data_IF_916794801566
#
_entry.id   IF_916794801566
#
_cell.length_a   1.000
_cell.length_b   1.000
_cell.length_c   1.000
_cell.angle_alpha   90.00
_cell.angle_beta   90.00
_cell.angle_gamma   90.00
#
_symmetry.space_group_name_H-M   'P 1'
#
loop_
_entity.id
_entity.type
_entity.pdbx_description
1 polymer ?
#
# COMPACT_ATOMS: atom_id res chain seq x y z
N UNK A 1 -7.08 -77.22 6.43
CA UNK A 1 -8.46 -76.38 7.29
C UNK A 1 -8.13 -75.19 6.98
N UNK A 2 -9.28 -74.63 6.22
CA UNK A 2 -9.09 -73.31 5.24
C UNK A 2 -8.10 -72.48 5.19
N UNK A 3 -8.41 -72.07 3.54
CA UNK A 3 -7.71 -70.61 2.89
C UNK A 3 -8.89 -70.09 3.27
N UNK A 4 -9.17 -68.58 3.65
CA UNK A 4 -9.93 -67.54 3.63
C UNK A 4 -9.06 -66.09 2.49
N UNK A 5 -10.06 -66.21 1.47
CA UNK A 5 -9.40 -65.33 -0.28
C UNK A 5 -10.48 -64.34 0.55
N UNK A 6 -10.46 -63.05 0.07
CA UNK A 6 -10.85 -61.57 -0.39
C UNK A 6 -11.42 -61.10 0.75
N UNK A 7 -11.49 -59.32 -0.39
CA UNK A 7 -12.08 -58.18 0.26
C UNK A 7 -11.99 -57.51 1.85
N UNK A 8 -11.68 -56.13 1.46
CA UNK A 8 -12.17 -54.63 0.86
C UNK A 8 -11.02 -53.93 0.66
N UNK A 9 -11.24 -53.39 0.12
CA UNK A 9 -11.12 -51.89 -0.56
C UNK A 9 -11.59 -50.98 0.14
N UNK A 10 -10.88 -49.77 1.25
CA UNK A 10 -12.12 -48.73 1.61
C UNK A 10 -10.21 -47.73 1.52
N UNK A 11 -10.75 -47.38 0.20
CA UNK A 11 -10.57 -45.42 -0.12
C UNK A 11 -11.35 -44.79 0.90
N UNK A 12 -11.03 -43.78 2.00
CA UNK A 12 -11.52 -42.58 2.08
C UNK A 12 -10.77 -41.87 3.26
N UNK A 13 -9.95 -40.82 3.40
CA UNK A 13 -10.60 -39.34 2.33
C UNK A 13 -9.44 -38.71 3.04
N UNK A 14 -8.82 -37.82 2.03
CA UNK A 14 -8.05 -36.73 2.21
C UNK A 14 -9.27 -35.26 3.12
N UNK A 15 -7.91 -35.30 4.31
CA UNK A 15 -8.61 -33.95 4.81
C UNK A 15 -7.83 -32.75 4.25
N UNK A 16 -8.90 -32.29 3.63
CA UNK A 16 -8.86 -31.02 2.31
C UNK A 16 -8.68 -29.70 3.73
N UNK A 17 -7.36 -28.98 3.79
CA UNK A 17 -7.34 -28.32 4.36
C UNK A 17 -8.11 -27.00 4.07
N UNK A 18 -8.14 -26.82 5.60
CA UNK A 18 -9.32 -25.80 5.50
C UNK A 18 -8.39 -24.12 4.76
N UNK A 19 -9.63 -24.00 4.06
CA UNK A 19 -9.05 -23.05 3.21
C UNK A 19 -9.91 -21.64 3.71
N UNK A 20 -9.76 -20.93 4.76
CA UNK A 20 -10.55 -19.92 5.14
C UNK A 20 -10.13 -18.92 4.17
N UNK A 21 -11.33 -18.75 3.09
CA UNK A 21 -10.92 -17.27 2.75
C UNK A 21 -11.87 -16.33 3.03
N UNK A 22 -10.91 -15.36 3.87
CA UNK A 22 -11.13 -14.08 4.85
C UNK A 22 -11.18 -13.96 2.83
N UNK A 23 -12.44 -13.51 2.91
CA UNK A 23 -12.47 -12.20 1.87
C UNK A 23 -11.72 -10.85 2.03
N UNK A 24 -10.97 -10.47 1.69
CA UNK A 24 -9.90 -8.70 1.93
C UNK A 24 -11.41 -8.22 1.60
N UNK A 25 -11.94 -7.95 2.48
CA UNK A 25 -12.85 -7.09 2.08
C UNK A 25 -12.63 -5.40 2.29
N UNK A 26 -13.13 -4.64 0.99
CA UNK A 26 -12.12 -3.57 0.84
C UNK A 26 -13.11 -2.67 1.54
N UNK A 27 -12.37 -2.00 2.65
CA UNK A 27 -12.66 -1.51 3.69
C UNK A 27 -12.38 0.08 3.71
N UNK A 28 -13.23 1.16 4.08
CA UNK A 28 -12.94 2.61 3.90
C UNK A 28 -11.93 2.69 4.34
N UNK A 29 -11.12 3.50 3.72
CA UNK A 29 -9.99 4.35 4.48
C UNK A 29 -10.24 4.51 6.10
N UNK A 30 -9.15 4.60 6.75
CA UNK A 30 -9.34 5.08 8.32
C UNK A 30 -9.36 6.56 8.15
N UNK A 31 -8.52 6.86 7.06
CA UNK A 31 -8.31 8.35 7.37
C UNK A 31 -9.14 8.95 5.98
N UNK A 32 -9.36 10.12 5.76
CA UNK A 32 -9.93 11.23 4.67
C UNK A 32 -8.53 11.71 4.32
N UNK A 33 -9.11 12.14 2.84
CA UNK A 33 -8.55 12.97 2.14
C UNK A 33 -7.87 13.98 2.44
N UNK A 34 -8.62 14.68 3.28
CA UNK A 34 -8.46 15.53 4.07
C UNK A 34 -6.82 16.09 5.26
N UNK A 35 -7.41 14.54 5.89
CA UNK A 35 -6.19 14.23 7.07
C UNK A 35 -5.41 13.77 6.22
N UNK A 36 -5.38 13.18 5.13
CA UNK A 36 -3.96 12.91 4.51
C UNK A 36 -3.17 13.96 4.16
N UNK A 37 -3.89 15.05 3.57
CA UNK A 37 -2.96 16.26 3.12
C UNK A 37 -2.35 16.57 3.97
N UNK A 38 -3.24 17.08 5.15
CA UNK A 38 -2.34 17.51 6.45
C UNK A 38 -1.38 16.71 6.83
N UNK A 39 -1.48 15.73 7.28
CA UNK A 39 -0.27 15.43 7.69
C UNK A 39 0.93 15.43 6.54
N UNK A 40 0.60 14.91 4.79
CA UNK A 40 1.63 15.67 4.64
C UNK A 40 2.18 16.90 4.90
N UNK A 41 1.11 17.90 4.65
CA UNK A 41 1.47 19.27 4.41
C UNK A 41 2.75 19.61 6.36
N UNK A 42 2.38 18.81 7.21
CA UNK A 42 2.73 19.14 8.25
C UNK A 42 4.10 18.18 8.06
N UNK A 43 4.31 17.02 7.25
CA UNK A 43 5.70 16.70 7.46
C UNK A 43 6.53 17.70 6.39
N UNK A 44 6.18 18.23 5.11
CA UNK A 44 6.40 19.27 4.71
C UNK A 44 7.12 20.28 5.49
N UNK A 45 6.67 20.78 6.21
CA UNK A 45 6.94 22.11 7.27
C UNK A 45 7.08 23.31 7.16
N UNK A 46 6.47 23.73 5.88
CA UNK A 46 6.36 24.72 5.10
C UNK A 46 7.79 24.59 3.99
N UNK A 47 8.45 23.54 3.77
CA UNK A 47 9.50 23.64 2.72
C UNK A 47 8.79 22.85 1.37
N UNK A 48 10.11 22.89 0.17
CA UNK A 48 9.59 22.12 -0.70
C UNK A 48 9.78 20.89 -0.69
N UNK A 49 10.57 20.21 -0.16
CA UNK A 49 10.64 19.13 -0.11
C UNK A 49 11.16 18.55 1.25
N UNK A 50 10.77 17.36 2.04
CA UNK A 50 11.42 16.67 2.90
C UNK A 50 11.64 14.79 2.85
N UNK A 51 12.69 14.20 3.49
CA UNK A 51 12.70 12.74 3.41
C UNK A 51 12.33 12.64 4.52
N UNK A 52 11.59 11.48 4.58
CA UNK A 52 10.21 11.21 6.00
C UNK A 52 10.18 9.17 5.72
N UNK A 53 9.81 9.31 6.93
CA UNK A 53 9.89 7.60 7.20
C UNK A 53 7.92 7.55 6.40
N UNK A 54 8.08 6.50 5.88
CA UNK A 54 6.64 6.55 4.97
C UNK A 54 5.65 6.12 6.11
N UNK A 55 5.68 5.29 7.35
CA UNK A 55 4.62 4.98 8.54
C UNK A 55 4.42 6.98 9.04
N UNK A 56 4.94 7.67 8.67
CA UNK A 56 4.48 9.29 8.92
C UNK A 56 3.47 9.94 8.06
N UNK A 57 2.84 9.32 6.73
CA UNK A 57 1.64 9.46 5.76
C UNK A 57 0.47 9.47 6.93
N UNK A 58 0.53 8.60 7.55
CA UNK A 58 -0.90 8.50 8.09
C UNK A 58 -0.52 7.88 10.07
N UNK A 59 -1.94 8.11 11.06
CA UNK A 59 -1.89 8.05 11.81
C UNK A 59 -2.32 6.98 12.68
N UNK A 60 -2.90 5.39 11.76
CA UNK A 60 -3.15 4.24 11.94
C UNK A 60 -2.06 3.30 11.88
N UNK A 61 -2.15 2.10 12.11
CA UNK A 61 -1.34 0.81 11.75
C UNK A 61 -1.53 0.48 10.13
N UNK A 62 -0.09 -0.29 9.56
CA UNK A 62 -0.59 -0.37 8.03
C UNK A 62 0.65 -1.21 8.46
N UNK A 63 0.71 -2.43 7.33
CA UNK A 63 2.27 -3.41 6.72
C UNK A 63 2.93 -2.59 5.76
N UNK A 64 1.85 -2.47 4.91
CA UNK A 64 2.24 -2.12 3.09
C UNK A 64 1.14 -1.03 2.74
N UNK A 65 1.74 0.00 1.70
CA UNK A 65 1.11 1.05 0.90
C UNK A 65 1.76 0.75 -0.29
N UNK A 66 0.85 0.26 -1.46
CA UNK A 66 1.35 0.49 -2.84
C UNK A 66 0.31 1.99 -2.91
N UNK A 67 1.10 2.20 -4.37
CA UNK A 67 1.35 3.37 -5.00
C UNK A 67 0.63 2.65 -6.77
N UNK A 68 -0.61 3.09 -7.32
CA UNK A 68 -1.45 3.12 -8.35
C UNK A 68 -1.23 4.27 -9.29
N UNK A 69 -1.26 4.44 -10.48
CA UNK A 69 -1.71 5.29 -11.34
C UNK A 69 -2.41 4.88 -12.24
N UNK A 70 -3.86 4.73 -11.41
CA UNK A 70 -5.16 5.25 -12.81
C UNK A 70 -5.56 6.44 -12.97
N UNK A 71 -7.00 6.05 -13.00
CA UNK A 71 -7.59 7.72 -13.23
C UNK A 71 -7.22 8.51 -11.70
N UNK A 72 -6.31 8.56 -10.87
CA UNK A 72 -6.30 8.96 -10.03
C UNK A 72 -5.05 8.06 -9.18
N UNK A 73 -4.11 9.21 -8.23
CA UNK A 73 -3.33 8.18 -7.53
C UNK A 73 -3.94 7.40 -6.32
N UNK A 74 -4.18 5.92 -6.56
CA UNK A 74 -4.02 5.12 -5.29
C UNK A 74 -3.58 4.75 -4.32
N UNK A 75 -3.73 4.94 -3.28
CA UNK A 75 -2.91 4.68 -1.90
C UNK A 75 -3.71 3.25 -1.73
N UNK A 76 -3.16 2.31 -1.68
CA UNK A 76 -3.76 0.59 -1.14
C UNK A 76 -2.89 0.31 0.13
N UNK A 77 -3.71 0.88 1.12
CA UNK A 77 -2.64 -0.07 2.65
C UNK A 77 -3.46 -0.95 3.32
N UNK A 78 -2.30 -1.89 3.27
CA UNK A 78 -2.62 -3.39 3.86
C UNK A 78 -2.39 -3.49 5.69
N UNK A 79 -3.32 -3.45 6.01
CA UNK A 79 -3.66 -3.61 7.55
C UNK A 79 -3.45 -4.74 8.43
N UNK A 80 -2.54 -6.12 7.61
CA UNK A 80 -2.49 -7.16 8.06
C UNK A 80 -3.60 -7.71 8.72
N UNK A 81 -4.75 -7.94 7.60
CA UNK A 81 -5.85 -8.35 7.32
C UNK A 81 -6.82 -7.84 6.47
N UNK A 82 -6.97 -6.61 6.33
CA UNK A 82 -7.99 -5.35 6.05
C UNK A 82 -6.94 -4.75 4.77
N UNK A 83 -7.45 -4.50 3.68
CA UNK A 83 -7.06 -3.14 2.89
C UNK A 83 -8.05 -2.52 2.44
N UNK A 84 -7.53 -1.08 2.19
CA UNK A 84 -8.67 0.22 2.25
C UNK A 84 -7.97 0.80 0.91
N UNK A 85 -8.77 1.59 0.06
CA UNK A 85 -7.76 2.13 -0.62
C UNK A 85 -8.31 3.70 -0.57
N UNK A 86 -6.88 4.63 -0.74
CA UNK A 86 -7.45 6.31 -0.77
C UNK A 86 -7.18 6.69 -2.01
N UNK A 87 -8.11 7.12 -2.99
CA UNK A 87 -8.16 7.50 -3.64
C UNK A 87 -7.37 9.12 -3.80
N UNK A 88 -6.38 10.07 -4.33
CA UNK A 88 -5.95 11.24 -4.32
C UNK A 88 -5.57 11.50 -5.64
N UNK A 89 -6.91 12.83 -5.95
CA UNK A 89 -6.74 13.42 -7.05
C UNK A 89 -5.67 14.17 -7.94
N UNK A 90 -5.08 13.81 -9.10
CA UNK A 90 -3.84 14.01 -9.48
C UNK A 90 -3.37 16.00 -9.62
N UNK A 91 -4.38 16.50 -9.52
CA UNK A 91 -4.26 18.15 -9.52
C UNK A 91 -3.54 18.61 -8.11
N UNK A 92 -3.49 17.27 -6.88
CA UNK A 92 -2.95 17.65 -5.48
C UNK A 92 -1.73 16.81 -5.58
N UNK A 93 -1.58 15.52 -5.93
CA UNK A 93 -1.27 14.45 -5.40
C UNK A 93 -0.44 13.71 -7.03
N UNK A 94 0.80 12.85 -7.25
CA UNK A 94 0.50 12.15 -7.92
C UNK A 94 2.25 11.40 -7.78
N UNK A 95 2.50 10.36 -8.49
CA UNK A 95 3.61 9.74 -8.32
C UNK A 95 4.40 9.88 -9.95
N UNK A 96 5.93 9.83 -10.40
CA UNK A 96 5.72 10.00 -11.89
C UNK A 96 5.42 8.32 -12.23
N UNK A 97 5.38 8.52 -13.91
CA UNK A 97 5.76 7.14 -14.46
C UNK A 97 7.02 6.30 -14.00
N UNK A 98 6.43 4.98 -13.61
CA UNK A 98 7.27 3.68 -13.57
C UNK A 98 8.81 3.73 -14.22
N UNK A 99 8.98 4.08 -15.49
CA UNK A 99 10.28 4.07 -16.20
C UNK A 99 10.92 5.54 -15.68
N UNK A 100 10.07 6.26 -14.74
CA UNK A 100 10.83 7.64 -14.42
C UNK A 100 11.73 6.92 -12.67
N UNK A 101 12.72 7.49 -12.71
CA UNK A 101 13.69 7.18 -11.78
C UNK A 101 13.03 7.53 -10.57
N UNK A 102 13.19 6.43 -8.97
CA UNK A 102 12.87 6.82 -8.07
C UNK A 102 11.11 6.77 -8.07
N UNK A 103 10.72 6.54 -9.41
CA UNK A 103 9.29 6.25 -8.82
C UNK A 103 8.58 5.00 -8.26
N UNK A 104 7.52 5.20 -7.40
CA UNK A 104 6.80 4.85 -6.92
C UNK A 104 5.46 3.91 -7.26
N UNK A 105 5.18 4.29 -8.41
CA UNK A 105 4.04 3.69 -9.20
C UNK A 105 4.20 2.10 -9.36
N UNK A 106 3.39 1.46 -9.20
CA UNK A 106 3.39 -0.10 -9.32
C UNK A 106 4.16 -0.59 -8.22
N UNK A 107 4.97 0.25 -7.32
CA UNK A 107 5.46 -0.07 -6.07
C UNK A 107 4.80 0.03 -4.97
N UNK A 108 5.61 -1.12 -3.77
CA UNK A 108 4.79 -0.97 -2.44
C UNK A 108 6.20 -0.65 -1.69
N UNK A 109 5.50 0.00 0.03
CA UNK A 109 6.94 0.32 0.49
C UNK A 109 6.32 -0.29 2.11
N UNK A 110 7.06 -0.41 2.83
CA UNK A 110 6.65 -0.07 4.65
C UNK A 110 6.43 1.14 5.01
N UNK A 111 5.94 0.77 6.32
CA UNK A 111 6.38 1.94 7.11
C UNK A 111 7.65 2.56 7.36
N UNK A 112 8.76 1.86 7.44
CA UNK A 112 10.24 1.73 7.77
C UNK A 112 10.89 2.30 6.74
N UNK A 113 10.41 2.50 5.42
CA UNK A 113 10.99 2.82 3.98
C UNK A 113 11.37 4.18 3.95
N UNK A 114 11.77 5.13 3.41
CA UNK A 114 12.09 6.34 3.51
C UNK A 114 11.83 6.70 2.39
N UNK A 115 11.09 7.84 1.69
CA UNK A 115 10.37 8.42 1.11
C UNK A 115 10.91 9.96 0.48
N UNK A 116 10.77 10.68 -0.30
CA UNK A 116 10.87 11.91 -0.63
C UNK A 116 9.49 11.98 -1.10
N UNK A 117 9.08 13.44 0.26
CA UNK A 117 7.93 14.19 -0.65
C UNK A 117 8.29 15.60 -0.92
N UNK A 118 7.86 16.13 -1.79
CA UNK A 118 8.05 17.15 -2.61
C UNK A 118 6.91 18.10 -3.34
N UNK A 119 7.23 19.38 -3.20
CA UNK A 119 6.65 20.27 -4.34
C UNK A 119 7.22 20.31 -5.66
N UNK A 120 6.29 19.63 -6.71
CA UNK A 120 6.42 19.68 -8.20
C UNK A 120 7.37 21.76 -8.53
N UNK A 121 6.38 21.71 -7.87
CA UNK A 121 5.86 23.61 -8.59
C UNK A 121 6.33 24.68 -7.39
N UNK A 122 7.27 25.61 -7.21
CA UNK A 122 6.93 26.62 -5.83
C UNK A 122 5.88 27.41 -6.00
N UNK A 123 4.44 27.70 -4.92
CA UNK A 123 3.77 28.60 -5.03
C UNK A 123 2.39 27.80 -4.64
N UNK A 124 1.37 28.35 -4.33
CA UNK A 124 0.16 27.96 -3.87
C UNK A 124 -0.41 26.56 -4.31
N UNK A 125 -0.23 26.45 -5.21
CA UNK A 125 -1.02 25.18 -6.64
C UNK A 125 0.13 23.96 -6.58
N UNK A 126 1.33 23.82 -6.12
CA UNK A 126 2.38 22.63 -6.16
C UNK A 126 1.74 21.45 -5.82
N UNK A 127 1.59 20.83 -6.77
CA UNK A 127 1.44 19.30 -6.41
C UNK A 127 2.31 18.45 -6.16
N UNK A 128 2.09 17.57 -4.83
CA UNK A 128 2.55 16.66 -4.37
C UNK A 128 3.10 15.65 -4.87
N UNK A 129 4.64 15.64 -5.21
CA UNK A 129 5.08 13.98 -5.26
C UNK A 129 5.70 13.54 -4.42
N UNK A 130 5.35 11.92 -4.51
CA UNK A 130 6.34 10.85 -3.76
C UNK A 130 7.35 10.54 -4.74
N UNK A 131 8.09 9.68 -3.74
CA UNK A 131 10.08 9.87 -4.98
C UNK A 131 10.08 7.97 -3.74
N UNK A 132 10.67 7.21 -4.14
CA UNK A 132 11.46 6.67 -3.13
C UNK A 132 12.65 7.55 -2.90
N UNK A 133 13.21 7.73 -1.45
CA UNK A 133 14.61 8.61 -1.29
C UNK A 133 15.85 7.80 -1.51
N UNK A 134 16.38 8.97 -2.27
CA UNK A 134 17.86 8.68 -2.68
C UNK A 134 18.67 8.30 -1.80
N UNK A 135 19.49 6.99 -1.49
CA UNK A 135 20.51 6.85 -0.75
C UNK A 135 21.62 8.72 -1.13
N UNK A 136 20.98 9.68 -0.76
CA UNK A 136 21.95 10.75 -0.97
C UNK A 136 22.86 10.34 0.70
N UNK A 137 24.11 9.85 0.94
CA UNK A 137 24.47 9.84 1.96
C UNK A 137 24.99 10.41 2.90
#
# INVERSE_FOLDING_TARGET
MPLAIFRRYLSFAAAVAVATLAGCGMTKPPISKKQFSQNVAALLAGKESAVVEAGKLADFAWSRLCFEREDSLLLTFDQGGETSVLPLPYEEFFVDEAHVANSLENSCITPADRILVKRKYSGDHGRIEFQKATQEG
#
